data_IF_771906385705
#
_entry.id   IF_771906385705
#
_cell.length_a   1.000
_cell.length_b   1.000
_cell.length_c   1.000
_cell.angle_alpha   90.00
_cell.angle_beta   90.00
_cell.angle_gamma   90.00
#
_symmetry.space_group_name_H-M   'P 1'
#
loop_
_entity.id
_entity.type
_entity.pdbx_description
1 polymer ?
#
# COMPACT_ATOMS: atom_id res chain seq x y z
N UNK A 1 8.16 -29.54 30.97
CA UNK A 1 6.98 -29.68 31.73
C UNK A 1 7.73 -30.57 32.61
N UNK A 2 7.12 -30.02 34.31
CA UNK A 2 7.77 -30.52 35.48
C UNK A 2 6.84 -32.30 35.53
N UNK A 3 6.09 -32.38 35.06
CA UNK A 3 5.68 -34.09 34.88
C UNK A 3 4.87 -34.16 33.14
N UNK A 4 6.30 -34.48 32.35
CA UNK A 4 5.86 -35.07 31.48
C UNK A 4 4.83 -36.36 31.17
N UNK A 5 5.14 -37.26 31.57
CA UNK A 5 4.43 -38.17 32.24
C UNK A 5 2.58 -38.13 31.96
N UNK A 6 2.40 -37.40 32.81
CA UNK A 6 1.37 -36.60 32.99
C UNK A 6 0.43 -36.29 31.99
N UNK A 7 0.87 -35.42 31.18
CA UNK A 7 0.81 -35.07 29.79
C UNK A 7 0.28 -36.18 28.62
N UNK A 8 0.62 -37.63 28.99
CA UNK A 8 0.29 -38.47 28.13
C UNK A 8 -0.77 -39.79 28.75
N UNK A 9 -0.27 -39.75 30.22
CA UNK A 9 -1.26 -40.52 31.05
C UNK A 9 -2.70 -40.40 31.31
N UNK A 10 -3.72 -40.65 32.02
CA UNK A 10 -4.40 -40.53 32.91
C UNK A 10 -4.22 -41.16 34.39
N UNK A 11 -3.01 -40.93 35.11
CA UNK A 11 -2.37 -41.36 36.18
C UNK A 11 -3.28 -39.66 36.99
N UNK A 12 -3.58 -39.91 38.05
CA UNK A 12 -4.34 -38.65 39.16
C UNK A 12 -2.58 -38.39 39.50
N UNK A 13 -2.51 -37.12 39.27
CA UNK A 13 -1.43 -36.31 39.96
C UNK A 13 -1.34 -35.86 41.56
N UNK A 14 -0.16 -36.48 42.32
CA UNK A 14 0.33 -36.02 43.71
C UNK A 14 0.07 -34.83 43.81
N UNK A 15 -0.38 -33.76 44.94
CA UNK A 15 -0.60 -32.46 45.74
C UNK A 15 0.64 -31.94 45.20
N UNK A 16 2.06 -32.24 45.63
CA UNK A 16 3.17 -31.77 44.85
C UNK A 16 2.96 -31.35 43.65
N UNK A 17 2.66 -32.16 42.72
CA UNK A 17 2.78 -32.21 41.14
C UNK A 17 1.81 -31.49 40.71
N UNK A 18 0.41 -31.28 41.37
CA UNK A 18 -1.04 -30.03 40.82
C UNK A 18 -0.51 -28.86 41.24
N UNK A 19 0.59 -28.77 42.32
CA UNK A 19 1.01 -27.44 42.72
C UNK A 19 1.93 -26.70 42.17
N UNK A 20 2.91 -27.76 41.33
CA UNK A 20 4.19 -27.37 40.49
C UNK A 20 3.50 -26.48 38.91
N UNK A 21 2.48 -27.34 39.13
CA UNK A 21 1.73 -27.23 37.54
C UNK A 21 0.70 -26.02 37.68
N UNK A 22 0.42 -25.59 38.64
CA UNK A 22 -0.67 -24.42 38.76
C UNK A 22 0.44 -23.41 38.61
N UNK A 23 1.37 -23.39 39.30
CA UNK A 23 2.58 -22.50 39.72
C UNK A 23 3.09 -22.52 37.95
N UNK A 24 3.44 -23.31 37.38
CA UNK A 24 3.99 -22.98 36.20
C UNK A 24 2.62 -22.21 35.24
N UNK A 25 1.62 -22.86 35.38
CA UNK A 25 0.30 -22.29 34.57
C UNK A 25 0.54 -20.96 34.58
N UNK A 26 0.15 -20.23 36.07
CA UNK A 26 0.17 -19.10 36.87
C UNK A 26 1.55 -17.92 35.82
N UNK A 27 2.25 -18.66 35.81
CA UNK A 27 3.74 -17.79 35.10
C UNK A 27 3.97 -17.76 34.22
N UNK A 28 3.54 -18.87 33.41
CA UNK A 28 3.21 -18.57 31.64
C UNK A 28 2.04 -17.90 31.05
N UNK A 29 0.83 -17.93 32.25
CA UNK A 29 -0.41 -16.96 31.52
C UNK A 29 0.37 -15.31 32.35
N UNK A 30 1.03 -15.27 33.14
CA UNK A 30 1.67 -13.70 33.27
C UNK A 30 2.36 -13.49 32.12
N UNK A 31 3.48 -14.79 31.55
CA UNK A 31 4.32 -13.98 30.27
C UNK A 31 3.40 -14.30 28.94
N UNK A 32 2.19 -14.54 28.88
CA UNK A 32 1.50 -14.84 27.47
C UNK A 32 1.14 -13.33 27.71
N UNK A 33 0.19 -12.84 28.96
CA UNK A 33 -0.31 -12.05 28.93
C UNK A 33 0.91 -10.64 28.71
N UNK A 34 1.77 -10.39 29.27
CA UNK A 34 3.38 -9.44 29.31
C UNK A 34 2.87 -9.36 27.53
N UNK A 35 3.42 -10.67 26.75
CA UNK A 35 3.61 -10.79 25.46
C UNK A 35 2.49 -10.10 24.67
N UNK A 36 1.28 -10.30 24.98
CA UNK A 36 0.22 -9.66 24.46
C UNK A 36 0.02 -8.10 24.40
N UNK A 37 1.07 -7.60 25.82
CA UNK A 37 0.49 -6.26 26.29
C UNK A 37 1.91 -5.41 25.02
N UNK A 38 2.98 -6.06 25.17
CA UNK A 38 4.10 -5.60 23.98
C UNK A 38 3.89 -5.82 22.50
N UNK A 39 2.86 -6.92 21.96
CA UNK A 39 2.34 -7.00 21.17
C UNK A 39 1.35 -5.82 21.11
N UNK A 40 0.51 -5.32 21.66
CA UNK A 40 -0.79 -4.45 21.07
C UNK A 40 0.47 -3.01 21.30
N UNK A 41 1.55 -3.01 22.31
CA UNK A 41 1.93 -1.40 22.01
C UNK A 41 2.98 -1.75 20.73
N UNK A 42 3.99 -2.64 20.20
CA UNK A 42 4.26 -2.47 18.76
C UNK A 42 3.72 -2.24 17.78
N UNK A 43 2.48 -2.85 17.86
CA UNK A 43 1.21 -2.27 16.32
C UNK A 43 1.15 -1.13 16.51
N UNK A 44 0.79 -0.48 18.10
CA UNK A 44 0.14 1.07 17.97
C UNK A 44 1.46 1.69 17.29
N UNK A 45 2.72 1.18 17.69
CA UNK A 45 3.70 2.25 17.33
C UNK A 45 3.92 2.05 15.57
N UNK A 46 3.69 0.55 15.07
CA UNK A 46 3.75 0.55 13.84
C UNK A 46 2.55 1.32 13.35
N UNK A 47 1.33 1.35 13.03
CA UNK A 47 -0.07 1.97 12.60
C UNK A 47 0.22 3.83 12.75
N UNK A 48 1.18 3.77 13.62
CA UNK A 48 0.99 5.75 14.10
C UNK A 48 2.64 5.75 12.55
N UNK A 49 3.51 5.19 12.75
CA UNK A 49 4.54 5.40 11.49
C UNK A 49 4.37 5.14 10.09
N UNK A 50 3.28 4.08 9.67
CA UNK A 50 2.59 4.05 8.55
C UNK A 50 1.76 4.94 7.78
N UNK A 51 0.79 5.75 9.28
CA UNK A 51 0.12 6.86 8.99
C UNK A 51 1.42 7.79 8.27
N UNK A 52 2.27 8.16 9.15
CA UNK A 52 3.20 9.52 8.99
C UNK A 52 3.78 9.39 7.80
N UNK A 53 4.55 8.05 7.07
CA UNK A 53 4.91 7.99 5.93
C UNK A 53 4.24 7.90 4.87
N UNK A 54 2.98 7.63 4.94
CA UNK A 54 1.75 7.78 4.10
C UNK A 54 1.56 9.37 4.22
N UNK A 55 1.19 9.89 5.18
CA UNK A 55 1.04 11.67 4.89
C UNK A 55 2.16 12.32 4.34
N UNK A 56 3.33 11.93 4.54
CA UNK A 56 4.45 12.51 4.15
C UNK A 56 5.18 12.21 2.65
N UNK A 57 4.90 10.58 2.11
CA UNK A 57 4.68 10.24 0.88
C UNK A 57 3.77 10.62 0.09
N UNK A 58 2.72 11.25 0.06
CA UNK A 58 1.34 11.88 -0.22
C UNK A 58 1.89 13.10 -0.64
N UNK A 59 2.34 13.99 0.48
CA UNK A 59 2.98 15.76 0.24
C UNK A 59 4.08 15.42 -0.74
N UNK A 60 5.02 14.67 -1.12
CA UNK A 60 6.23 14.44 -2.01
C UNK A 60 5.59 14.29 -2.98
N UNK A 61 4.70 13.42 -3.11
CA UNK A 61 3.93 13.09 -4.54
C UNK A 61 3.52 14.79 -5.08
N UNK A 62 2.18 15.02 -4.04
CA UNK A 62 1.71 16.14 -4.98
C UNK A 62 3.06 17.22 -5.42
N UNK A 63 4.00 17.51 -4.59
CA UNK A 63 4.77 18.76 -4.90
C UNK A 63 5.51 18.10 -6.21
N UNK A 64 5.84 16.80 -6.15
CA UNK A 64 6.30 16.70 -7.40
C UNK A 64 5.94 16.40 -8.49
N UNK A 65 4.56 16.02 -8.61
CA UNK A 65 3.17 16.40 -9.81
C UNK A 65 3.21 17.76 -9.68
N UNK A 66 3.54 18.92 -8.82
CA UNK A 66 3.08 20.35 -9.48
C UNK A 66 4.37 21.09 -10.05
N UNK A 67 5.75 20.11 -9.61
CA UNK A 67 7.10 20.97 -10.72
C UNK A 67 7.54 19.73 -11.87
N UNK A 68 6.59 18.91 -12.05
CA UNK A 68 7.01 17.92 -13.12
C UNK A 68 6.88 18.76 -14.35
N UNK A 69 7.52 18.25 -15.50
CA UNK A 69 8.14 18.37 -16.90
C UNK A 69 7.01 18.81 -17.21
N UNK A 70 5.50 17.73 -17.65
CA UNK A 70 4.62 17.59 -17.75
C UNK A 70 3.74 19.07 -17.91
N UNK A 71 3.90 19.42 -16.43
CA UNK A 71 2.70 20.67 -15.92
C UNK A 71 3.84 22.33 -16.37
N UNK A 72 5.34 21.84 -16.52
CA UNK A 72 6.08 23.17 -17.53
C UNK A 72 6.19 23.30 -18.98
N UNK A 73 5.65 22.44 -19.95
CA UNK A 73 5.87 22.12 -21.34
C UNK A 73 4.96 23.34 -21.48
N UNK A 74 5.52 24.42 -22.21
CA UNK A 74 4.37 24.75 -23.64
C UNK A 74 3.59 23.92 -23.73
N UNK A 75 1.91 24.76 -23.78
CA UNK A 75 0.97 24.30 -24.89
C UNK A 75 1.18 23.34 -26.22
N UNK A 76 2.05 24.38 -26.77
CA UNK A 76 1.80 23.96 -28.31
C UNK A 76 3.11 22.93 -28.54
N UNK A 77 4.12 22.60 -27.90
CA UNK A 77 4.82 21.24 -27.30
C UNK A 77 3.81 20.03 -27.09
N UNK A 78 3.31 20.32 -25.62
CA UNK A 78 2.27 19.03 -25.72
C UNK A 78 1.27 19.20 -26.55
N UNK A 79 0.76 20.04 -27.02
CA UNK A 79 -0.20 19.13 -28.69
C UNK A 79 0.64 19.07 -29.66
N UNK A 80 2.13 19.22 -29.80
CA UNK A 80 2.63 18.00 -30.86
C UNK A 80 3.07 16.82 -30.22
N UNK A 81 3.58 16.56 -29.06
CA UNK A 81 3.13 15.13 -28.42
C UNK A 81 1.80 14.27 -28.67
N UNK A 82 0.71 15.30 -28.31
CA UNK A 82 -0.32 14.26 -28.70
C UNK A 82 -0.65 14.19 -30.11
N UNK A 83 -0.05 14.87 -31.05
CA UNK A 83 -0.35 14.25 -32.65
C UNK A 83 0.61 13.24 -32.90
N UNK A 84 2.00 13.28 -32.51
CA UNK A 84 2.20 12.21 -32.63
C UNK A 84 1.96 10.85 -31.74
N UNK A 85 1.45 10.95 -30.80
CA UNK A 85 0.98 9.77 -29.87
C UNK A 85 -0.25 9.30 -30.52
N UNK A 86 -1.05 10.13 -31.44
CA UNK A 86 -2.80 10.05 -31.86
C UNK A 86 -2.02 9.31 -33.24
N UNK A 87 -0.83 9.60 -34.25
CA UNK A 87 -0.48 9.45 -35.39
C UNK A 87 0.49 8.11 -35.28
N UNK A 88 1.10 7.71 -34.41
CA UNK A 88 1.65 6.65 -34.06
C UNK A 88 1.28 5.34 -34.74
N UNK A 89 1.70 4.78 -35.66
CA UNK A 89 1.25 3.38 -36.14
C UNK A 89 1.90 2.38 -35.47
N UNK A 90 2.54 2.83 -34.54
CA UNK A 90 3.16 1.56 -33.66
C UNK A 90 2.80 1.15 -32.49
N UNK A 91 2.24 0.00 -32.15
CA UNK A 91 2.56 -0.67 -31.49
C UNK A 91 2.17 -0.65 -29.76
N UNK A 92 1.01 0.11 -29.77
CA UNK A 92 0.49 -0.04 -27.96
C UNK A 92 -0.16 -1.88 -28.18
N UNK A 93 -0.12 -2.18 -27.27
CA UNK A 93 -0.56 -3.42 -27.04
C UNK A 93 -1.45 -3.79 -25.85
N UNK A 94 -2.41 -4.03 -25.63
CA UNK A 94 -3.51 -3.98 -27.37
C UNK A 94 -3.33 -2.91 -28.11
N UNK A 95 -3.60 -3.50 -29.39
CA UNK A 95 -3.86 -1.93 -30.16
C UNK A 95 -5.10 -1.18 -29.92
N UNK A 96 -4.84 -0.10 -29.79
CA UNK A 96 -5.92 1.09 -29.03
C UNK A 96 -6.58 1.55 -29.86
N UNK A 97 -7.32 1.78 -30.80
CA UNK A 97 -7.88 2.59 -32.23
C UNK A 97 -7.62 4.51 -31.14
N UNK A 98 -8.36 5.44 -32.42
CA UNK A 98 -7.98 6.49 -32.16
C UNK A 98 -8.97 7.37 -30.96
N UNK A 99 -10.27 6.39 -30.68
CA UNK A 99 -10.68 6.67 -29.49
C UNK A 99 -10.44 6.45 -28.83
N UNK A 100 -9.97 5.44 -28.23
CA UNK A 100 -9.53 4.51 -27.22
C UNK A 100 -8.37 5.84 -26.77
N UNK A 101 -6.89 5.74 -27.64
CA UNK A 101 -6.03 6.91 -27.59
C UNK A 101 -6.17 8.38 -26.83
N UNK A 102 -7.34 8.78 -28.04
CA UNK A 102 -7.66 10.52 -27.25
C UNK A 102 -8.11 10.39 -25.68
N UNK A 103 -9.32 9.22 -25.57
CA UNK A 103 -9.69 8.67 -23.87
C UNK A 103 -8.29 8.48 -22.84
N UNK A 104 -7.26 8.43 -23.48
CA UNK A 104 -5.91 8.28 -22.41
C UNK A 104 -6.00 9.82 -22.41
N UNK A 105 -5.49 10.33 -23.18
CA UNK A 105 -5.05 12.04 -23.29
C UNK A 105 -6.01 12.80 -22.16
N UNK A 106 -7.97 12.76 -23.01
CA UNK A 106 -8.12 13.50 -22.19
C UNK A 106 -8.39 13.24 -20.50
N UNK A 107 -7.91 11.84 -20.17
CA UNK A 107 -8.18 11.08 -19.34
C UNK A 107 -7.13 12.07 -17.96
N UNK A 108 -5.98 12.29 -18.58
CA UNK A 108 -4.71 12.42 -18.19
C UNK A 108 -4.90 13.60 -16.53
N UNK A 109 -5.33 14.70 -17.35
CA UNK A 109 -5.50 15.90 -16.27
C UNK A 109 -6.36 16.96 -17.16
N UNK A 110 -6.86 17.82 -16.56
CA UNK A 110 -7.61 19.05 -16.72
C UNK A 110 -7.05 19.61 -17.56
N UNK A 111 -6.06 20.14 -17.54
CA UNK A 111 -5.06 20.53 -18.51
C UNK A 111 -4.77 20.05 -20.44
N UNK A 112 -4.63 18.79 -19.92
CA UNK A 112 -4.35 17.69 -21.08
C UNK A 112 -5.65 17.44 -22.03
N UNK A 113 -6.86 17.64 -21.44
CA UNK A 113 -8.16 17.84 -21.95
C UNK A 113 -8.52 18.46 -22.68
N UNK A 114 -8.11 19.96 -22.11
CA UNK A 114 -8.27 21.23 -22.74
C UNK A 114 -7.63 21.57 -24.00
N UNK A 115 -6.53 20.88 -24.08
CA UNK A 115 -5.44 21.48 -25.38
C UNK A 115 -5.95 20.30 -26.11
N UNK A 116 -6.17 19.01 -25.60
CA UNK A 116 -6.82 17.80 -26.61
C UNK A 116 -8.12 18.30 -27.57
N UNK A 117 -8.84 18.61 -26.58
CA UNK A 117 -10.44 19.71 -27.35
C UNK A 117 -10.27 20.95 -27.92
N UNK A 118 -9.23 21.34 -27.22
CA UNK A 118 -8.90 22.45 -28.20
C UNK A 118 -8.25 22.52 -29.40
N UNK A 119 -7.47 21.20 -29.48
CA UNK A 119 -6.51 21.16 -31.00
C UNK A 119 -7.79 20.44 -32.05
N UNK A 120 -7.70 21.26 -33.55
CA UNK A 120 -8.48 20.64 -34.50
C UNK A 120 -8.12 19.76 -34.82
N UNK A 121 -6.55 19.81 -35.34
CA UNK A 121 -5.50 18.17 -35.94
C UNK A 121 -5.74 17.64 -34.96
N UNK A 122 -6.84 17.46 -34.10
CA UNK A 122 -6.87 16.29 -33.32
C UNK A 122 -8.03 15.07 -33.33
N UNK A 123 -9.11 15.80 -34.61
CA UNK A 123 -10.24 15.63 -34.36
C UNK A 123 -10.08 15.39 -36.45
#
# INVERSE_FOLDING_TARGET
SPCPELLITNSVPSDFQANEIHRLILDTDAEISALGDEITRVRRALDRLELQHAGLSDFVKSHRAVVSSVRRLPTDILGEIFSHYLNASYSAYPPSGLPTRLLHLVGVCDRWRTIALASPLLW
#
